data_IF_506062560675
#
_entry.id   IF_506062560675
#
_cell.length_a   1.000
_cell.length_b   1.000
_cell.length_c   1.000
_cell.angle_alpha   90.00
_cell.angle_beta   90.00
_cell.angle_gamma   90.00
#
_symmetry.space_group_name_H-M   'P 1'
#
loop_
_entity.id
_entity.type
_entity.pdbx_description
1 polymer ?
#
# COMPACT_ATOMS: atom_id res chain seq x y z
N UNK A 1 -11.88 55.22 31.11
CA UNK A 1 -10.75 54.42 31.38
C UNK A 1 -11.05 53.58 30.70
N UNK A 2 -9.91 52.74 29.43
CA UNK A 2 -8.51 53.35 29.93
C UNK A 2 -7.77 52.52 29.20
N UNK A 3 -7.48 52.49 27.72
CA UNK A 3 -6.43 52.26 27.16
C UNK A 3 -5.73 50.62 26.96
N UNK A 4 -5.41 50.20 25.77
CA UNK A 4 -4.09 50.04 25.09
C UNK A 4 -3.90 48.68 25.08
N UNK A 5 -3.88 47.57 24.11
CA UNK A 5 -3.09 47.84 22.93
C UNK A 5 -1.70 47.40 23.39
N UNK A 6 -1.62 45.94 22.67
CA UNK A 6 -0.77 45.27 21.45
C UNK A 6 -0.25 44.34 21.68
N UNK A 7 -0.49 42.82 20.85
CA UNK A 7 0.21 42.25 19.91
C UNK A 7 1.68 41.74 19.95
N UNK A 8 2.09 40.72 20.05
CA UNK A 8 3.43 40.57 19.35
C UNK A 8 2.69 39.86 17.82
N UNK A 9 3.17 40.69 17.10
CA UNK A 9 3.08 40.36 15.86
C UNK A 9 4.88 39.67 15.72
N UNK A 10 4.82 38.77 14.24
CA UNK A 10 6.23 38.26 14.37
C UNK A 10 5.94 37.21 13.13
N UNK A 11 5.55 37.48 11.53
CA UNK A 11 6.66 37.77 10.50
C UNK A 11 7.52 36.24 10.32
N UNK A 12 7.66 35.87 8.99
CA UNK A 12 8.76 36.21 8.71
C UNK A 12 8.62 34.96 7.08
N UNK A 13 8.87 35.22 6.28
CA UNK A 13 8.66 36.07 4.91
C UNK A 13 8.76 35.10 3.58
N UNK A 14 8.67 35.92 2.63
CA UNK A 14 9.47 36.57 1.41
C UNK A 14 10.13 35.87 0.52
N UNK A 15 10.27 35.90 -0.52
CA UNK A 15 10.56 36.77 -1.62
C UNK A 15 10.30 35.80 -3.09
N UNK A 16 9.68 36.52 -4.11
CA UNK A 16 10.54 37.33 -5.27
C UNK A 16 9.57 38.05 -5.84
N UNK A 17 8.74 39.63 -5.95
CA UNK A 17 9.48 40.69 -6.19
C UNK A 17 9.19 40.72 -7.70
N UNK A 18 8.71 42.13 -7.63
CA UNK A 18 9.17 42.96 -9.48
C UNK A 18 7.59 43.41 -9.45
N UNK A 19 7.15 44.49 -8.64
CA UNK A 19 7.38 46.06 -9.41
C UNK A 19 6.64 46.27 -10.67
N UNK A 20 5.19 47.19 -10.74
CA UNK A 20 5.25 48.50 -10.23
C UNK A 20 4.07 49.19 -10.84
N UNK A 21 3.10 49.72 -9.95
CA UNK A 21 2.82 51.45 -9.71
C UNK A 21 1.94 51.59 -11.02
N UNK A 22 0.60 52.05 -10.08
CA UNK A 22 -0.05 53.77 -10.40
C UNK A 22 -1.37 53.35 -11.44
N UNK A 23 -2.23 53.96 -10.53
CA UNK A 23 -3.18 54.68 -11.02
C UNK A 23 -4.27 54.45 -11.78
N UNK A 24 -5.47 55.20 -11.16
CA UNK A 24 -6.75 54.72 -11.62
C UNK A 24 -7.18 55.82 -12.73
N UNK A 25 -8.49 55.25 -13.38
CA UNK A 25 -8.95 56.15 -13.86
C UNK A 25 -10.27 55.02 -15.06
N UNK A 26 -11.87 55.75 -14.63
CA UNK A 26 -12.92 54.83 -15.07
C UNK A 26 -12.99 55.29 -16.45
N UNK A 27 -13.76 53.94 -17.16
CA UNK A 27 -13.99 54.38 -18.52
C UNK A 27 -14.48 52.73 -18.99
N UNK A 28 -15.82 52.35 -19.45
CA UNK A 28 -16.79 51.86 -20.81
C UNK A 28 -15.55 50.41 -21.39
N UNK A 29 -15.78 49.66 -20.78
CA UNK A 29 -14.98 48.55 -21.88
C UNK A 29 -15.86 47.14 -21.90
N UNK A 30 -16.23 47.08 -23.14
CA UNK A 30 -17.02 45.97 -24.35
C UNK A 30 -16.77 45.07 -23.18
N UNK A 31 -18.05 43.74 -22.88
CA UNK A 31 -17.13 42.53 -22.45
C UNK A 31 -16.90 41.68 -23.92
N UNK A 32 -15.47 41.23 -23.61
CA UNK A 32 -14.61 39.93 -23.82
C UNK A 32 -15.58 38.85 -23.30
N UNK A 33 -16.27 38.17 -24.96
CA UNK A 33 -16.72 36.46 -24.57
C UNK A 33 -15.39 36.13 -23.94
N UNK A 34 -15.70 35.52 -22.50
CA UNK A 34 -14.58 34.75 -21.83
C UNK A 34 -14.98 33.20 -22.50
N UNK A 35 -14.25 32.60 -23.22
CA UNK A 35 -14.26 31.45 -23.74
C UNK A 35 -14.12 30.38 -22.81
N UNK A 36 -15.43 29.86 -21.93
CA UNK A 36 -15.87 28.65 -21.29
C UNK A 36 -14.68 27.56 -21.99
N UNK A 37 -13.23 27.29 -21.79
CA UNK A 37 -12.48 26.39 -22.05
C UNK A 37 -13.87 24.81 -21.39
N UNK A 38 -14.58 23.85 -22.23
CA UNK A 38 -15.37 23.07 -21.66
C UNK A 38 -14.36 22.19 -20.83
N UNK A 39 -14.21 22.22 -19.07
CA UNK A 39 -13.98 21.09 -18.65
C UNK A 39 -14.03 20.01 -18.87
N UNK A 40 -13.42 19.17 -19.73
CA UNK A 40 -13.33 17.74 -19.84
C UNK A 40 -13.34 16.72 -18.85
N UNK A 41 -14.08 16.93 -18.15
CA UNK A 41 -14.16 15.69 -17.26
C UNK A 41 -13.64 14.30 -17.54
N UNK A 42 -12.61 14.23 -17.37
CA UNK A 42 -11.49 13.41 -17.62
C UNK A 42 -11.67 11.96 -16.41
N UNK A 43 -13.28 11.61 -16.57
CA UNK A 43 -13.65 10.58 -16.32
C UNK A 43 -12.38 9.53 -16.16
N UNK A 44 -11.53 9.23 -15.70
CA UNK A 44 -10.27 8.32 -15.81
C UNK A 44 -11.15 6.77 -15.89
N UNK A 45 -11.17 6.09 -17.00
CA UNK A 45 -11.60 4.73 -16.87
C UNK A 45 -10.73 3.83 -16.43
N UNK A 46 -10.32 3.48 -14.70
CA UNK A 46 -9.91 2.67 -14.14
C UNK A 46 -10.09 1.12 -14.46
N UNK A 47 -9.12 0.70 -15.83
CA UNK A 47 -9.10 -0.83 -15.92
C UNK A 47 -8.88 -1.50 -14.78
N UNK A 48 -10.30 -2.49 -14.62
CA UNK A 48 -9.91 -3.45 -13.29
C UNK A 48 -8.84 -4.15 -13.84
N UNK A 49 -7.98 -4.15 -12.59
CA UNK A 49 -6.91 -5.33 -12.65
C UNK A 49 -7.47 -6.88 -12.55
N UNK A 50 -7.00 -7.49 -13.02
CA UNK A 50 -7.57 -9.09 -12.55
C UNK A 50 -6.86 -9.50 -11.31
N UNK A 51 -7.10 -9.88 -10.05
CA UNK A 51 -6.42 -10.17 -9.06
C UNK A 51 -6.33 -11.62 -9.12
N UNK A 52 -4.70 -11.75 -8.81
CA UNK A 52 -4.45 -13.34 -8.30
C UNK A 52 -5.05 -14.19 -7.64
N UNK A 53 -5.98 -15.31 -7.98
CA UNK A 53 -6.33 -16.49 -6.96
C UNK A 53 -5.74 -16.35 -5.65
N UNK A 54 -6.12 -16.38 -4.61
CA UNK A 54 -5.49 -16.57 -3.29
C UNK A 54 -4.68 -17.99 -2.98
N UNK A 55 -3.72 -18.44 -2.47
CA UNK A 55 -3.22 -19.28 -1.93
C UNK A 55 -4.41 -20.32 -1.45
N UNK A 56 -4.26 -21.62 -1.47
CA UNK A 56 -4.97 -22.57 -0.54
C UNK A 56 -4.23 -23.69 -0.14
N UNK A 57 -4.81 -24.76 0.58
CA UNK A 57 -3.88 -25.77 0.90
C UNK A 57 -2.85 -25.51 2.02
N UNK A 58 -2.48 -24.35 2.90
CA UNK A 58 -1.36 -23.94 3.81
C UNK A 58 -1.03 -25.61 4.65
N UNK A 59 0.16 -25.70 4.96
CA UNK A 59 0.11 -26.63 5.41
C UNK A 59 1.90 -26.33 6.58
N UNK A 60 2.22 -26.80 7.26
CA UNK A 60 3.83 -26.87 7.50
C UNK A 60 4.15 -28.46 8.21
N UNK A 61 5.25 -28.52 8.24
CA UNK A 61 6.26 -29.70 8.58
C UNK A 61 7.42 -29.05 9.68
N UNK A 62 7.51 -29.63 10.62
CA UNK A 62 8.57 -29.38 11.26
C UNK A 62 10.20 -30.24 11.32
N UNK A 63 10.79 -30.11 11.08
CA UNK A 63 12.10 -30.80 11.39
C UNK A 63 13.02 -30.57 12.83
N UNK A 64 12.53 -31.36 13.71
CA UNK A 64 13.09 -30.86 15.09
C UNK A 64 14.68 -31.04 15.36
N UNK A 65 15.63 -32.14 14.23
CA UNK A 65 16.70 -32.01 14.61
C UNK A 65 17.30 -30.48 13.81
N UNK A 66 16.53 -29.62 13.04
CA UNK A 66 17.45 -28.80 12.16
C UNK A 66 15.72 -27.19 12.82
N UNK A 67 15.79 -27.78 13.91
CA UNK A 67 14.92 -26.31 14.41
C UNK A 67 14.18 -25.56 12.71
N UNK A 68 13.52 -26.19 12.28
CA UNK A 68 13.45 -25.70 10.59
C UNK A 68 11.66 -26.18 10.48
N UNK A 69 10.96 -25.18 10.34
CA UNK A 69 9.57 -25.21 9.82
C UNK A 69 9.37 -25.16 8.00
N UNK A 70 8.81 -26.41 7.42
CA UNK A 70 8.42 -25.83 6.15
C UNK A 70 7.16 -25.63 5.63
N UNK A 71 6.67 -24.39 5.22
CA UNK A 71 5.43 -23.88 5.08
C UNK A 71 4.97 -24.91 3.27
N UNK A 72 4.08 -25.24 3.27
CA UNK A 72 3.41 -25.59 2.00
C UNK A 72 1.94 -24.99 1.46
N UNK A 73 2.13 -25.09 0.48
CA UNK A 73 0.58 -24.58 -0.12
C UNK A 73 0.36 -25.00 -1.57
N UNK A 74 -1.26 -25.76 -2.28
CA UNK A 74 -1.02 -25.84 -3.25
C UNK A 74 -0.03 -25.12 -4.40
N UNK A 75 0.18 -26.20 -5.29
CA UNK A 75 0.84 -25.64 -6.48
C UNK A 75 -0.52 -24.50 -7.19
N UNK A 76 0.21 -23.89 -8.23
CA UNK A 76 -0.43 -22.95 -9.21
C UNK A 76 -1.22 -23.61 -9.62
N UNK A 77 -2.54 -23.32 -9.93
CA UNK A 77 -3.07 -24.08 -11.37
C UNK A 77 -2.31 -23.81 -12.59
N UNK A 78 -2.50 -24.82 -13.81
CA UNK A 78 -2.14 -24.83 -15.03
C UNK A 78 -3.02 -23.91 -15.59
N UNK A 79 -4.04 -23.39 -15.37
CA UNK A 79 -5.06 -22.47 -15.78
C UNK A 79 -4.77 -21.20 -15.56
N UNK A 80 -3.71 -20.45 -13.94
CA UNK A 80 -3.86 -19.55 -13.53
C UNK A 80 -2.94 -18.81 -14.57
N UNK A 81 -2.95 -17.78 -15.14
CA UNK A 81 -2.43 -16.70 -15.84
C UNK A 81 -2.35 -15.35 -15.02
N UNK A 82 -2.42 -15.47 -13.68
CA UNK A 82 -2.71 -13.82 -13.51
C UNK A 82 -1.42 -14.40 -12.02
N UNK A 83 -1.43 -15.49 -11.35
CA UNK A 83 -0.49 -15.20 -10.54
C UNK A 83 1.23 -15.64 -10.97
N UNK A 84 1.98 -14.06 -10.76
CA UNK A 84 3.16 -14.25 -11.16
C UNK A 84 4.42 -15.06 -9.95
N UNK A 85 4.25 -14.56 -8.90
CA UNK A 85 5.27 -15.07 -7.54
C UNK A 85 4.49 -15.54 -6.38
N UNK A 86 4.80 -15.72 -5.57
CA UNK A 86 4.36 -15.03 -3.89
C UNK A 86 5.04 -14.86 -3.21
N UNK A 87 4.42 -14.28 -1.82
CA UNK A 87 4.97 -13.71 -1.16
C UNK A 87 4.78 -13.89 0.81
N UNK A 88 5.58 -14.00 1.37
CA UNK A 88 5.09 -14.21 2.80
C UNK A 88 4.72 -13.19 3.51
N UNK A 89 3.68 -13.50 4.31
CA UNK A 89 3.68 -12.35 5.28
C UNK A 89 3.67 -13.10 6.48
N UNK A 90 4.03 -12.34 7.88
CA UNK A 90 4.28 -12.35 8.98
C UNK A 90 3.02 -11.54 10.18
N UNK A 91 2.10 -12.22 10.07
CA UNK A 91 0.72 -11.36 11.09
C UNK A 91 0.96 -11.65 12.32
N UNK A 92 0.92 -10.71 13.46
CA UNK A 92 0.86 -10.57 14.57
C UNK A 92 0.84 -9.49 15.71
N UNK A 93 0.48 -9.27 16.60
CA UNK A 93 0.63 -10.44 18.04
C UNK A 93 -0.16 -11.59 17.58
N UNK A 94 -1.61 -11.60 16.68
CA UNK A 94 -2.86 -12.53 16.78
C UNK A 94 -2.96 -12.98 15.23
N UNK A 95 -3.76 -13.44 15.06
CA UNK A 95 -3.56 -13.87 13.69
C UNK A 95 -5.16 -12.88 13.03
N UNK A 96 -5.64 -11.92 13.71
CA UNK A 96 -6.61 -10.84 13.19
C UNK A 96 -5.59 -9.29 12.64
N UNK A 97 -4.38 -9.51 12.98
CA UNK A 97 -3.51 -8.66 13.43
C UNK A 97 -3.22 -7.88 11.62
N UNK A 98 -2.80 -7.01 10.89
CA UNK A 98 -2.35 -6.74 9.76
C UNK A 98 -0.77 -7.49 9.27
N UNK A 99 -0.74 -8.09 8.54
CA UNK A 99 0.89 -9.08 8.35
C UNK A 99 1.64 -7.99 7.93
N UNK A 100 2.64 -7.83 8.01
CA UNK A 100 4.36 -7.74 7.37
C UNK A 100 4.32 -8.43 6.24
N UNK A 101 4.64 -8.04 5.20
CA UNK A 101 5.11 -8.83 3.93
C UNK A 101 6.30 -8.82 3.67
N UNK A 102 7.04 -10.15 3.64
CA UNK A 102 8.09 -10.20 3.20
C UNK A 102 8.69 -9.52 2.03
N UNK A 103 10.14 -8.89 1.81
CA UNK A 103 10.30 -8.76 0.51
C UNK A 103 10.68 -9.59 -0.72
N UNK A 104 10.74 -10.87 -0.64
CA UNK A 104 11.30 -11.97 -0.78
C UNK A 104 10.51 -12.49 -1.78
N UNK A 105 10.30 -12.98 -2.56
CA UNK A 105 9.87 -13.40 -3.73
C UNK A 105 10.15 -14.88 -3.98
N UNK A 106 8.80 -15.94 -3.98
CA UNK A 106 8.91 -16.97 -3.44
C UNK A 106 8.37 -18.07 -5.15
N UNK A 107 8.72 -18.59 -6.07
CA UNK A 107 8.64 -18.59 -7.34
C UNK A 107 7.57 -20.55 -7.38
N UNK A 108 8.47 -20.63 -6.19
CA UNK A 108 7.38 -22.19 -6.33
C UNK A 108 6.08 -22.13 -4.75
N UNK A 109 5.72 -23.39 -4.20
CA UNK A 109 5.02 -23.47 -3.15
C UNK A 109 5.20 -24.09 -2.05
N UNK A 110 6.58 -23.61 -1.37
CA UNK A 110 7.10 -23.96 -0.28
C UNK A 110 8.32 -22.73 0.27
N UNK A 111 8.13 -22.15 1.36
CA UNK A 111 9.29 -21.31 2.28
C UNK A 111 9.72 -22.25 3.69
N UNK A 112 10.67 -21.71 4.15
CA UNK A 112 11.25 -22.32 5.37
C UNK A 112 12.15 -21.39 6.30
N UNK A 113 11.82 -21.51 7.38
CA UNK A 113 12.46 -20.77 8.75
C UNK A 113 12.77 -21.47 9.37
N UNK A 114 13.71 -21.01 10.67
CA UNK A 114 14.05 -21.50 11.98
C UNK A 114 13.15 -20.94 13.00
N UNK A 115 12.72 -22.02 13.43
CA UNK A 115 12.01 -21.92 14.88
C UNK A 115 12.24 -23.21 15.87
N UNK A 116 12.38 -22.76 17.25
CA UNK A 116 13.32 -23.54 18.27
C UNK A 116 11.51 -23.33 19.01
N UNK A 117 11.58 -25.15 19.52
CA UNK A 117 10.85 -25.79 20.18
C UNK A 117 10.27 -24.95 21.38
N UNK A 118 9.07 -24.87 21.30
CA UNK A 118 8.12 -23.82 22.69
C UNK A 118 8.22 -22.03 22.19
N UNK A 119 8.31 -21.88 21.41
CA UNK A 119 8.65 -20.52 20.50
C UNK A 119 7.04 -19.70 20.58
N UNK A 120 6.58 -18.93 20.80
CA UNK A 120 5.77 -18.49 20.72
C UNK A 120 4.81 -18.28 19.16
N UNK A 121 3.56 -19.04 19.09
CA UNK A 121 3.18 -19.23 17.73
C UNK A 121 3.48 -17.76 16.98
N UNK A 122 3.76 -18.52 15.30
CA UNK A 122 3.82 -17.66 14.34
C UNK A 122 2.56 -17.86 13.39
N UNK A 123 2.15 -16.94 12.99
CA UNK A 123 0.87 -16.60 12.02
C UNK A 123 1.51 -16.09 10.92
N UNK A 124 1.27 -16.88 9.55
CA UNK A 124 2.03 -16.87 8.58
C UNK A 124 0.38 -16.88 7.53
N UNK A 125 0.47 -15.91 6.56
CA UNK A 125 -0.11 -15.59 5.34
C UNK A 125 0.60 -15.95 3.79
N UNK A 126 0.27 -16.47 3.20
CA UNK A 126 0.88 -16.40 1.76
C UNK A 126 0.14 -15.73 0.67
N UNK A 127 0.94 -14.78 -0.09
CA UNK A 127 0.08 -13.79 -1.02
C UNK A 127 0.56 -14.33 -2.17
N UNK A 128 -0.76 -14.80 -3.00
CA UNK A 128 0.10 -14.50 -4.90
C UNK A 128 -0.44 -13.14 -5.05
N UNK A 129 0.87 -12.41 -6.02
CA UNK A 129 0.93 -11.50 -6.26
C UNK A 129 0.94 -11.27 -7.92
N UNK A 130 0.34 -10.34 -8.47
CA UNK A 130 -0.17 -10.42 -10.35
C UNK A 130 0.91 -9.48 -10.53
N UNK A 131 0.95 -9.39 -12.17
CA UNK A 131 1.79 -8.38 -12.77
C UNK A 131 1.81 -7.27 -12.17
N UNK A 132 0.66 -6.69 -11.63
CA UNK A 132 0.51 -4.98 -11.37
C UNK A 132 0.88 -5.12 -9.72
N UNK A 133 1.57 -6.47 -9.09
CA UNK A 133 1.92 -5.99 -7.92
C UNK A 133 1.23 -5.65 -6.71
N UNK A 134 -0.41 -6.51 -7.29
CA UNK A 134 -1.74 -6.66 -6.18
C UNK A 134 -1.59 -8.01 -5.60
N UNK A 135 -1.60 -8.01 -4.41
CA UNK A 135 -1.73 -9.10 -3.74
C UNK A 135 -2.92 -9.59 -2.89
N UNK A 136 -3.05 -11.10 -3.25
CA UNK A 136 -4.08 -11.78 -2.99
C UNK A 136 -3.58 -12.34 -1.50
N UNK A 137 -3.41 -12.51 -0.29
CA UNK A 137 -3.59 -13.46 0.61
C UNK A 137 -4.44 -14.47 0.92
N UNK A 138 -3.84 -16.12 1.34
CA UNK A 138 -4.12 -17.14 1.77
C UNK A 138 -5.52 -16.94 2.85
N UNK A 139 -5.66 -17.75 3.48
CA UNK A 139 -6.18 -18.20 5.23
C UNK A 139 -5.12 -17.59 5.74
N UNK A 140 -4.96 -17.25 7.09
CA UNK A 140 -3.60 -17.12 7.93
C UNK A 140 -3.46 -18.67 8.53
N UNK A 141 -2.23 -19.04 8.54
CA UNK A 141 -1.72 -20.36 9.10
C UNK A 141 -1.19 -20.04 10.34
N UNK A 142 -1.28 -20.92 11.35
CA UNK A 142 -0.85 -20.70 12.47
C UNK A 142 0.11 -21.80 12.97
N UNK A 143 1.48 -21.33 12.84
CA UNK A 143 2.82 -22.21 13.10
C UNK A 143 3.07 -22.53 14.79
N UNK A 144 3.25 -23.90 15.43
CA UNK A 144 3.43 -24.42 16.79
C UNK A 144 4.51 -25.15 16.59
N UNK A 145 5.21 -24.96 17.63
CA UNK A 145 6.63 -26.51 17.31
C UNK A 145 7.12 -27.10 18.64
#
# INVERSE_FOLDING_TARGET
MGFIVRVRAGRTGVTVAGAAVAVAVALIGVAAPASAAPRQSAQAVQALVEAAPAPTGLAYTYDAARQTVTVTWDAKALEDTVTRNYRVGNCGPTPQYPCFVAPDIILGNSFSFTMAPGSAPRYIKVYAENASHQLTGSQVLTVTV
#
